data_IF_665659110816
#
_entry.id   IF_665659110816
#
_cell.length_a   1.000
_cell.length_b   1.000
_cell.length_c   1.000
_cell.angle_alpha   90.00
_cell.angle_beta   90.00
_cell.angle_gamma   90.00
#
_symmetry.space_group_name_H-M   'P 1'
#
loop_
_entity.id
_entity.type
_entity.pdbx_description
1 polymer ?
#
# COMPACT_ATOMS: atom_id res chain seq x y z
N UNK A 1 9.26 26.18 -20.60
CA UNK A 1 10.29 25.12 -19.87
C UNK A 1 9.50 23.94 -18.84
N UNK A 2 9.14 24.13 -18.11
CA UNK A 2 8.27 23.88 -16.61
C UNK A 2 7.33 22.43 -17.59
N UNK A 3 6.58 22.90 -18.75
CA UNK A 3 5.48 22.04 -18.93
C UNK A 3 6.42 20.89 -20.21
N UNK A 4 7.38 21.27 -20.41
CA UNK A 4 8.66 19.88 -20.90
C UNK A 4 9.09 19.24 -19.90
N UNK A 5 10.10 19.99 -18.71
CA UNK A 5 10.10 19.38 -17.61
C UNK A 5 9.29 17.98 -17.06
N UNK A 6 7.91 18.76 -16.88
CA UNK A 6 6.66 18.06 -16.63
C UNK A 6 6.57 16.76 -17.24
N UNK A 7 6.12 16.77 -18.65
CA UNK A 7 6.11 16.08 -19.48
C UNK A 7 7.05 14.90 -19.64
N UNK A 8 8.25 15.21 -19.68
CA UNK A 8 9.63 14.22 -19.33
C UNK A 8 9.14 13.47 -18.10
N UNK A 9 8.93 13.83 -17.31
CA UNK A 9 8.99 13.64 -16.00
C UNK A 9 7.77 12.31 -16.12
N UNK A 10 6.63 12.57 -16.32
CA UNK A 10 4.90 12.16 -16.66
C UNK A 10 5.56 10.69 -17.57
N UNK A 11 6.29 10.67 -18.38
CA UNK A 11 7.00 9.77 -19.22
C UNK A 11 8.25 8.62 -18.88
N UNK A 12 8.88 9.30 -17.92
CA UNK A 12 9.95 8.72 -17.06
C UNK A 12 8.70 7.65 -15.95
N UNK A 13 8.45 8.38 -15.23
CA UNK A 13 7.02 7.48 -14.31
C UNK A 13 6.01 6.74 -15.05
N UNK A 14 6.13 6.38 -16.20
CA UNK A 14 5.10 5.50 -17.02
C UNK A 14 5.83 4.60 -17.52
N UNK A 15 7.34 4.87 -17.50
CA UNK A 15 8.30 4.03 -18.10
C UNK A 15 8.80 3.11 -17.29
N UNK A 16 9.17 3.76 -15.74
CA UNK A 16 9.30 2.94 -14.91
C UNK A 16 8.20 1.86 -13.55
N UNK A 17 6.84 2.59 -14.08
CA UNK A 17 5.68 1.70 -13.96
C UNK A 17 5.68 0.57 -14.81
N UNK A 18 5.75 0.41 -16.06
CA UNK A 18 5.69 -0.47 -17.35
C UNK A 18 6.44 -1.37 -16.68
N UNK A 19 8.05 -0.67 -16.01
CA UNK A 19 8.85 -2.27 -15.96
C UNK A 19 8.62 -2.34 -14.57
N UNK A 20 8.34 -1.70 -13.68
CA UNK A 20 7.68 -2.68 -12.02
C UNK A 20 6.76 -3.59 -12.36
N UNK A 21 5.88 -3.07 -13.73
CA UNK A 21 4.63 -4.40 -14.15
C UNK A 21 4.86 -5.52 -14.34
N UNK A 22 5.68 -5.62 -15.49
CA UNK A 22 6.56 -5.85 -16.05
C UNK A 22 7.36 -7.26 -15.35
N UNK A 23 8.05 -6.66 -14.16
CA UNK A 23 8.72 -7.62 -13.00
C UNK A 23 7.78 -7.93 -11.98
N UNK A 24 7.15 -7.92 -11.60
CA UNK A 24 5.96 -8.30 -11.04
C UNK A 24 5.38 -9.17 -11.91
N UNK A 25 5.13 -9.00 -13.29
CA UNK A 25 4.24 -10.08 -13.88
C UNK A 25 4.66 -11.50 -13.98
N UNK A 26 6.43 -11.00 -14.30
CA UNK A 26 7.89 -12.35 -14.42
C UNK A 26 7.70 -12.79 -13.18
N UNK A 27 7.77 -12.35 -11.96
CA UNK A 27 7.48 -12.81 -10.71
C UNK A 27 6.57 -13.77 -10.35
N UNK A 28 4.95 -13.65 -10.75
CA UNK A 28 3.86 -13.83 -10.70
C UNK A 28 4.05 -15.42 -11.40
N UNK A 29 4.57 -15.38 -12.88
CA UNK A 29 5.05 -16.35 -14.03
C UNK A 29 5.76 -17.55 -13.03
N UNK A 30 6.71 -17.10 -12.25
CA UNK A 30 8.09 -17.88 -11.63
C UNK A 30 7.44 -18.93 -10.81
N UNK A 31 6.47 -17.65 -9.58
CA UNK A 31 5.80 -18.61 -8.58
C UNK A 31 4.77 -19.35 -8.74
N UNK A 32 4.02 -19.14 -9.75
CA UNK A 32 2.99 -19.96 -10.50
C UNK A 32 3.59 -21.22 -11.23
N UNK A 33 4.99 -21.35 -11.49
CA UNK A 33 5.64 -22.36 -12.42
C UNK A 33 6.27 -23.33 -10.32
N UNK A 34 6.84 -22.64 -9.48
CA UNK A 34 6.89 -23.11 -8.46
C UNK A 34 6.15 -23.54 -7.66
N UNK A 35 4.67 -23.34 -7.63
CA UNK A 35 3.58 -23.89 -7.73
C UNK A 35 3.30 -25.17 -8.13
N UNK A 36 3.19 -25.10 -9.63
CA UNK A 36 3.05 -26.13 -10.10
C UNK A 36 3.85 -27.33 -10.15
N UNK A 37 5.31 -26.78 -9.53
CA UNK A 37 6.44 -28.23 -8.96
C UNK A 37 5.87 -28.67 -8.17
N UNK A 38 5.45 -28.04 -7.15
CA UNK A 38 4.94 -28.41 -5.61
C UNK A 38 3.64 -29.18 -5.85
N UNK A 39 2.85 -28.97 -6.57
CA UNK A 39 1.56 -29.58 -6.48
C UNK A 39 1.89 -31.22 -7.51
N UNK A 40 2.75 -31.10 -8.73
CA UNK A 40 3.30 -32.24 -8.88
C UNK A 40 4.60 -33.18 -8.08
N UNK A 41 4.84 -32.47 -7.21
CA UNK A 41 5.61 -33.53 -6.38
C UNK A 41 4.85 -34.39 -5.02
N UNK A 42 3.76 -33.04 -4.26
CA UNK A 42 2.34 -33.61 -3.92
C UNK A 42 2.07 -34.98 -4.16
N UNK A 43 0.96 -34.59 -5.70
CA UNK A 43 0.50 -35.86 -6.67
C UNK A 43 1.82 -36.99 -6.60
N UNK A 44 3.01 -36.81 -7.06
CA UNK A 44 3.87 -38.02 -7.30
C UNK A 44 3.99 -39.17 -5.25
N UNK A 45 3.86 -38.21 -4.63
CA UNK A 45 3.90 -38.22 -3.40
C UNK A 45 2.89 -39.58 -2.76
N UNK A 46 1.39 -38.85 -3.26
CA UNK A 46 -0.07 -39.70 -3.15
C UNK A 46 -0.08 -41.02 -3.96
N UNK A 47 0.61 -40.69 -5.42
CA UNK A 47 0.55 -41.81 -6.01
C UNK A 47 1.25 -42.74 -5.63
N UNK A 48 3.03 -42.69 -5.43
CA UNK A 48 4.04 -43.67 -4.20
C UNK A 48 3.28 -44.25 -2.99
N UNK A 49 2.40 -43.59 -2.20
CA UNK A 49 1.60 -44.23 -1.08
C UNK A 49 0.63 -44.93 -1.74
N UNK A 50 -0.14 -44.65 -2.83
CA UNK A 50 -1.10 -45.69 -2.96
C UNK A 50 -0.33 -47.06 -4.18
N UNK A 51 0.48 -46.83 -4.59
CA UNK A 51 1.46 -47.95 -4.99
C UNK A 51 1.85 -49.09 -4.11
N UNK A 52 2.05 -47.86 -2.98
CA UNK A 52 2.89 -49.06 -2.02
C UNK A 52 1.82 -49.64 -0.97
N UNK A 53 0.57 -49.46 -0.52
CA UNK A 53 -0.49 -49.82 -0.28
C UNK A 53 -0.95 -50.65 -0.57
N UNK A 54 -0.99 -51.23 -1.76
CA UNK A 54 -1.49 -52.20 -2.79
C UNK A 54 -0.45 -52.98 -2.99
N UNK A 55 1.12 -53.18 -3.10
CA UNK A 55 1.70 -54.40 -2.55
C UNK A 55 2.02 -54.73 -1.53
N UNK A 56 1.84 -53.94 -0.50
CA UNK A 56 1.28 -54.70 0.79
C UNK A 56 0.40 -55.56 0.99
N UNK A 57 -1.19 -55.64 0.01
CA UNK A 57 -1.97 -56.55 0.01
C UNK A 57 -1.77 -57.76 -1.07
N UNK A 58 -0.81 -57.36 -2.19
CA UNK A 58 -0.38 -58.23 -3.19
C UNK A 58 0.33 -59.01 -1.91
N UNK A 59 0.90 -59.18 -1.29
CA UNK A 59 2.05 -59.46 0.02
C UNK A 59 2.02 -61.29 -0.35
N UNK A 60 0.64 -61.66 -0.14
CA UNK A 60 0.23 -63.18 -0.14
C UNK A 60 0.29 -64.09 -1.03
N UNK A 61 0.31 -63.31 -2.59
CA UNK A 61 -0.08 -64.35 -3.81
C UNK A 61 1.26 -64.43 -4.42
N UNK A 62 2.34 -64.40 -4.63
CA UNK A 62 3.74 -64.26 -5.49
C UNK A 62 5.20 -63.64 -4.96
N UNK A 63 5.92 -64.79 -5.41
CA UNK A 63 7.19 -64.61 -5.28
C UNK A 63 8.61 -63.79 -4.72
N UNK A 64 9.21 -63.98 -4.93
CA UNK A 64 11.08 -63.46 -4.30
C UNK A 64 11.23 -62.13 -5.02
N UNK A 65 10.87 -61.46 -5.01
CA UNK A 65 11.39 -60.22 -6.26
C UNK A 65 10.36 -58.69 -5.65
N UNK A 66 9.26 -59.20 -5.19
CA UNK A 66 8.60 -58.16 -4.47
C UNK A 66 9.13 -57.04 -3.35
N UNK A 67 10.33 -57.79 -2.95
CA UNK A 67 10.50 -57.11 -1.30
C UNK A 67 11.81 -55.56 -1.84
N UNK A 68 12.43 -56.14 -3.05
CA UNK A 68 13.19 -55.00 -3.72
C UNK A 68 12.88 -53.78 -4.25
N UNK A 69 11.62 -53.81 -5.18
CA UNK A 69 10.52 -52.98 -5.53
C UNK A 69 9.90 -52.10 -4.68
N UNK A 70 9.69 -53.00 -3.62
CA UNK A 70 8.63 -52.12 -2.04
C UNK A 70 10.15 -51.06 -1.22
N UNK A 71 11.37 -51.97 -0.78
CA UNK A 71 12.44 -50.88 -0.86
C UNK A 71 12.79 -49.75 -1.45
N UNK A 72 12.63 -50.28 -2.76
CA UNK A 72 13.34 -48.90 -3.71
C UNK A 72 11.96 -48.01 -3.74
N UNK A 73 10.55 -47.95 -4.15
CA UNK A 73 9.42 -47.27 -3.46
C UNK A 73 9.56 -46.75 -2.70
N UNK A 74 9.47 -47.35 -1.21
CA UNK A 74 10.08 -46.44 -0.01
C UNK A 74 11.02 -45.86 0.35
N UNK A 75 11.84 -45.58 0.04
CA UNK A 75 12.98 -44.73 -0.48
C UNK A 75 12.49 -43.70 -1.28
N UNK A 76 12.02 -43.74 -2.26
CA UNK A 76 11.81 -42.48 -3.17
C UNK A 76 10.51 -41.68 -2.87
N UNK A 77 9.70 -42.80 -1.69
CA UNK A 77 8.89 -41.62 -1.08
C UNK A 77 9.23 -40.95 0.06
N UNK A 78 10.03 -41.46 0.94
CA UNK A 78 10.57 -40.85 1.58
C UNK A 78 11.78 -39.57 1.13
N UNK A 79 12.19 -39.45 0.36
CA UNK A 79 13.07 -38.51 -0.31
C UNK A 79 12.13 -37.28 -0.23
N UNK A 80 11.29 -37.72 -1.84
CA UNK A 80 10.18 -36.64 -1.75
C UNK A 80 9.29 -35.64 -0.83
N UNK A 81 8.99 -37.06 0.39
CA UNK A 81 8.10 -36.28 1.46
C UNK A 81 9.33 -35.58 1.89
N UNK A 82 10.69 -35.90 2.09
CA UNK A 82 11.48 -35.06 2.58
C UNK A 82 11.83 -33.63 2.28
N UNK A 83 11.68 -33.99 0.43
CA UNK A 83 12.08 -32.44 -0.13
C UNK A 83 11.09 -31.88 0.09
N UNK A 84 9.60 -32.26 -0.13
CA UNK A 84 8.51 -31.46 0.09
C UNK A 84 8.42 -31.03 1.75
N UNK A 85 8.85 -31.37 2.81
CA UNK A 85 9.26 -30.86 3.88
C UNK A 85 9.78 -29.35 4.23
N UNK A 86 11.14 -29.70 3.63
CA UNK A 86 11.94 -28.83 3.57
C UNK A 86 11.51 -27.81 2.47
N UNK A 87 10.86 -28.09 1.57
CA UNK A 87 10.72 -26.93 0.63
C UNK A 87 9.44 -25.82 1.37
N UNK A 88 8.25 -26.79 2.23
CA UNK A 88 7.45 -26.18 3.08
C UNK A 88 8.09 -25.44 4.73
N UNK A 89 9.01 -26.11 4.67
CA UNK A 89 10.09 -25.49 5.90
C UNK A 89 10.21 -23.71 5.41
N UNK A 90 10.75 -23.93 4.04
CA UNK A 90 11.87 -22.61 4.11
C UNK A 90 11.14 -21.54 3.65
N UNK A 91 9.59 -22.17 2.71
CA UNK A 91 8.55 -20.91 2.57
C UNK A 91 7.76 -20.11 3.74
N UNK A 92 7.84 -21.08 4.65
CA UNK A 92 7.37 -20.47 6.04
C UNK A 92 8.65 -19.36 6.39
N UNK A 93 9.31 -20.34 6.58
CA UNK A 93 11.07 -19.70 7.44
C UNK A 93 10.79 -17.81 6.56
N UNK A 94 10.79 -18.05 5.51
CA UNK A 94 10.69 -16.65 4.15
C UNK A 94 9.73 -15.32 4.79
N UNK A 95 8.49 -16.15 5.07
CA UNK A 95 7.06 -15.59 5.31
C UNK A 95 7.60 -14.85 7.06
N UNK A 96 8.04 -15.54 7.79
CA UNK A 96 8.16 -15.06 9.06
C UNK A 96 9.47 -14.16 8.87
N UNK A 97 10.79 -14.18 8.05
CA UNK A 97 11.44 -13.25 7.50
C UNK A 97 11.04 -11.80 7.21
N UNK A 98 10.23 -11.77 6.20
CA UNK A 98 9.76 -11.01 5.53
C UNK A 98 8.69 -10.09 6.38
N UNK A 99 8.12 -10.69 6.85
CA UNK A 99 7.22 -10.14 8.38
C UNK A 99 7.62 -9.47 9.30
N UNK A 100 9.03 -10.17 9.64
CA UNK A 100 9.74 -9.14 10.29
C UNK A 100 10.51 -7.84 9.71
N UNK A 101 10.88 -7.71 8.25
CA UNK A 101 11.67 -7.14 7.90
C UNK A 101 10.38 -5.49 7.44
N UNK A 102 9.19 -6.19 7.39
CA UNK A 102 8.62 -5.28 6.96
C UNK A 102 7.93 -4.15 8.11
N UNK A 103 7.84 -5.26 9.01
CA UNK A 103 7.04 -4.53 10.57
C UNK A 103 8.55 -3.49 11.06
N UNK A 104 9.58 -4.06 10.88
CA UNK A 104 10.51 -3.13 11.09
C UNK A 104 11.05 -1.71 10.18
N UNK A 105 10.84 -2.41 9.31
CA UNK A 105 10.17 -0.96 8.22
C UNK A 105 9.57 0.27 8.09
N UNK A 106 8.26 -0.41 8.38
CA UNK A 106 6.72 -0.02 9.11
C UNK A 106 6.69 1.13 10.33
N UNK A 107 7.78 0.24 11.31
CA UNK A 107 8.09 1.17 12.59
C UNK A 107 9.12 1.79 12.30
N UNK A 108 10.26 2.06 11.41
CA UNK A 108 10.79 2.95 11.19
C UNK A 108 10.34 4.03 10.11
N UNK A 109 9.28 3.90 9.66
CA UNK A 109 8.27 4.59 8.68
C UNK A 109 7.50 5.85 9.85
N UNK A 110 6.63 5.14 10.55
CA UNK A 110 6.03 5.81 11.58
C UNK A 110 7.14 6.86 12.42
N UNK A 111 8.09 6.16 12.85
CA UNK A 111 8.87 6.87 13.55
C UNK A 111 9.33 8.16 12.88
N UNK A 112 10.01 7.84 11.48
CA UNK A 112 10.14 9.20 10.59
C UNK A 112 9.40 10.44 10.22
N UNK A 113 7.93 9.73 10.47
CA UNK A 113 6.95 10.80 10.31
C UNK A 113 6.60 11.43 11.52
N UNK A 114 6.56 10.76 12.80
CA UNK A 114 6.41 11.36 13.65
C UNK A 114 7.71 12.50 14.07
N UNK A 115 8.78 12.03 14.00
CA UNK A 115 10.16 13.52 14.20
C UNK A 115 10.33 14.28 13.33
N UNK A 116 9.60 13.83 11.88
CA UNK A 116 9.53 14.78 11.26
C UNK A 116 8.15 15.76 11.21
N UNK A 117 7.60 15.26 12.06
CA UNK A 117 5.88 16.45 12.39
C UNK A 117 5.93 17.34 13.54
N UNK A 118 7.10 17.07 14.56
CA UNK A 118 7.50 17.85 15.61
C UNK A 118 8.66 18.84 15.12
N UNK A 119 9.35 18.79 13.86
CA UNK A 119 10.59 19.42 13.60
C UNK A 119 9.81 20.86 12.66
N UNK A 120 10.55 21.99 12.97
CA UNK A 120 9.98 23.29 12.33
C UNK A 120 9.86 22.70 10.44
N UNK A 121 9.01 22.96 10.16
CA UNK A 121 8.95 22.74 8.57
C UNK A 121 10.04 23.71 7.76
N UNK A 122 11.07 22.91 7.56
CA UNK A 122 12.14 23.98 6.54
C UNK A 122 12.44 22.50 5.24
N UNK A 123 11.51 22.99 4.12
CA UNK A 123 12.06 22.18 2.84
C UNK A 123 10.69 21.28 2.64
N UNK A 124 10.92 20.86 1.34
CA UNK A 124 9.83 20.31 0.51
C UNK A 124 9.50 18.77 1.12
N UNK A 125 9.97 18.31 2.09
CA UNK A 125 9.50 17.11 2.48
C UNK A 125 8.96 17.31 3.76
N UNK A 126 7.92 16.72 4.54
CA UNK A 126 7.32 16.99 5.67
C UNK A 126 6.35 16.20 5.61
N UNK A 127 5.37 16.38 6.56
CA UNK A 127 4.24 15.10 6.85
C UNK A 127 2.97 15.50 6.08
N UNK A 128 1.95 15.09 5.66
CA UNK A 128 0.80 15.41 5.20
C UNK A 128 -0.26 14.82 5.60
N UNK A 129 -1.28 15.41 6.12
CA UNK A 129 -2.08 14.59 6.77
C UNK A 129 -3.60 14.32 5.94
N UNK A 130 -3.16 12.83 4.84
CA UNK A 130 -4.33 12.15 4.09
C UNK A 130 -5.68 12.51 4.53
N UNK A 131 -6.60 13.18 3.68
CA UNK A 131 -7.96 13.56 4.18
C UNK A 131 -7.95 13.99 4.98
N UNK A 132 -7.59 15.24 5.48
CA UNK A 132 -7.94 16.33 5.94
C UNK A 132 -8.40 17.25 4.96
N UNK A 133 -9.49 17.82 5.57
CA UNK A 133 -9.92 18.94 4.55
C UNK A 133 -9.48 20.27 4.55
N UNK A 134 -8.77 20.81 3.49
CA UNK A 134 -8.50 22.35 3.71
C UNK A 134 -9.70 23.23 4.05
N UNK A 135 -9.88 23.89 5.31
CA UNK A 135 -10.37 24.88 5.61
C UNK A 135 -10.82 26.45 4.88
N UNK A 136 -9.61 26.41 4.08
CA UNK A 136 -9.26 27.61 3.83
C UNK A 136 -10.57 28.14 2.73
N UNK A 137 -10.95 27.12 1.96
CA UNK A 137 -12.38 27.51 1.08
C UNK A 137 -13.57 27.82 1.40
N UNK A 138 -13.80 27.14 2.66
CA UNK A 138 -14.87 26.95 3.47
C UNK A 138 -14.81 28.66 4.39
N UNK A 139 -13.13 29.27 5.03
CA UNK A 139 -13.21 30.62 5.64
C UNK A 139 -13.33 31.65 4.35
N UNK A 140 -13.01 31.52 3.50
CA UNK A 140 -13.29 32.45 2.13
C UNK A 140 -14.43 32.82 1.79
N UNK A 141 -15.58 31.43 1.74
CA UNK A 141 -16.45 31.73 1.88
C UNK A 141 -16.83 32.42 2.71
N UNK A 142 -16.91 32.09 4.26
CA UNK A 142 -17.81 32.61 5.07
C UNK A 142 -16.92 34.20 4.92
N UNK A 143 -16.06 34.82 4.88
CA UNK A 143 -16.17 35.57 5.19
C UNK A 143 -16.63 36.71 4.04
N UNK A 144 -17.12 36.34 2.83
CA UNK A 144 -17.73 37.03 2.36
C UNK A 144 -19.25 37.95 2.73
N UNK A 145 -19.70 36.72 3.94
CA UNK A 145 -21.17 36.92 4.29
C UNK A 145 -21.21 37.44 5.88
N UNK A 146 -20.32 36.74 6.57
CA UNK A 146 -19.94 37.12 8.15
C UNK A 146 -18.63 38.09 8.17
N UNK A 147 -18.49 38.95 9.86
CA UNK A 147 -17.53 39.07 10.05
C UNK A 147 -16.23 38.01 10.70
N UNK A 148 -14.93 38.72 11.12
CA UNK A 148 -14.08 37.58 10.95
C UNK A 148 -14.38 36.62 12.17
N UNK A 149 -14.68 36.49 13.25
CA UNK A 149 -14.82 35.83 14.21
C UNK A 149 -15.65 34.95 13.96
N UNK A 150 -17.31 35.10 13.16
CA UNK A 150 -18.12 34.40 13.52
C UNK A 150 -18.20 33.68 12.27
N UNK A 151 -16.88 34.29 11.11
CA UNK A 151 -16.70 33.69 9.68
C UNK A 151 -15.47 32.33 10.26
N UNK A 152 -14.73 32.97 10.85
CA UNK A 152 -13.91 31.41 11.73
C UNK A 152 -14.42 30.34 12.25
N UNK A 153 -15.65 30.12 13.32
CA UNK A 153 -16.42 29.72 13.91
C UNK A 153 -17.34 28.92 13.08
N UNK A 154 -18.31 29.65 11.56
CA UNK A 154 -18.90 28.90 10.59
C UNK A 154 -17.70 27.66 9.88
N UNK A 155 -16.78 28.55 9.22
CA UNK A 155 -16.49 27.26 8.82
C UNK A 155 -15.70 26.49 9.26
N UNK A 156 -14.78 26.80 10.59
CA UNK A 156 -14.31 25.25 11.52
C UNK A 156 -16.09 24.39 11.38
N UNK A 157 -17.34 24.90 11.44
CA UNK A 157 -18.56 23.98 11.77
C UNK A 157 -18.48 23.44 10.60
N UNK A 158 -18.69 24.04 9.60
CA UNK A 158 -19.24 23.12 8.43
C UNK A 158 -17.83 22.51 8.04
N UNK A 159 -16.53 22.37 8.30
CA UNK A 159 -15.90 21.94 7.54
C UNK A 159 -15.49 20.32 8.15
N UNK A 160 -16.18 20.43 10.05
CA UNK A 160 -16.22 19.32 10.75
C UNK A 160 -17.94 18.65 10.68
N UNK A 161 -18.13 19.42 9.98
CA UNK A 161 -20.15 18.70 9.53
C UNK A 161 -19.22 17.65 8.24
N UNK A 162 -18.53 18.14 7.39
CA UNK A 162 -18.19 16.98 5.97
C UNK A 162 -17.02 16.34 6.47
N UNK A 163 -16.09 16.82 7.60
CA UNK A 163 -15.49 15.75 8.03
C UNK A 163 -16.11 14.19 8.76
N UNK A 164 -17.14 14.45 9.54
CA UNK A 164 -18.24 13.70 9.60
C UNK A 164 -18.91 12.69 8.06
N UNK A 165 -19.15 13.72 7.37
CA UNK A 165 -19.65 12.58 6.39
C UNK A 165 -18.58 11.96 5.69
N UNK A 166 -17.40 12.32 5.67
CA UNK A 166 -16.31 11.70 5.25
C UNK A 166 -15.78 10.67 5.84
N UNK A 167 -16.32 10.29 7.38
CA UNK A 167 -15.80 9.01 8.00
C UNK A 167 -17.04 8.07 7.35
N UNK A 168 -18.33 8.59 7.30
CA UNK A 168 -19.65 7.29 7.38
C UNK A 168 -19.30 6.48 6.43
N UNK A 169 -18.91 5.65 6.48
CA UNK A 169 -19.46 4.18 5.54
C UNK A 169 -20.08 3.78 4.85
N UNK A 170 -21.35 4.09 5.02
CA UNK A 170 -22.68 3.76 4.29
C UNK A 170 -22.39 5.26 2.85
N UNK A 171 -21.75 5.70 3.42
CA UNK A 171 -21.16 7.16 1.68
C UNK A 171 -19.87 6.63 1.45
N UNK A 172 -20.51 6.44 0.02
CA UNK A 172 -19.32 5.92 -1.04
C UNK A 172 -19.34 6.58 -2.22
N UNK A 173 -19.56 7.90 -2.36
CA UNK A 173 -20.10 8.45 -3.64
C UNK A 173 -18.64 8.62 -4.85
N UNK A 174 -18.83 7.44 -5.12
CA UNK A 174 -17.90 7.16 -6.20
C UNK A 174 -18.47 5.71 -7.38
N UNK A 175 -17.92 6.02 -8.64
CA UNK A 175 -18.55 4.98 -9.14
C UNK A 175 -17.44 4.34 -10.02
N UNK A 176 -17.90 2.85 -10.53
CA UNK A 176 -16.80 2.44 -11.34
C UNK A 176 -16.89 2.91 -12.96
N UNK A 177 -15.51 3.27 -13.83
CA UNK A 177 -16.28 3.81 -15.13
C UNK A 177 -14.63 3.29 -15.73
N UNK A 178 -14.78 2.85 -16.33
CA UNK A 178 -14.04 2.11 -17.82
C UNK A 178 -13.11 3.37 -18.44
N UNK A 179 -11.72 3.66 -18.35
CA UNK A 179 -11.02 4.39 -18.82
C UNK A 179 -9.91 4.10 -19.70
N UNK A 180 -9.53 3.65 -20.91
CA UNK A 180 -8.47 3.10 -21.48
C UNK A 180 -8.68 1.50 -21.41
N UNK A 181 -10.02 1.17 -21.13
CA UNK A 181 -9.68 -0.63 -20.82
C UNK A 181 -9.49 -1.23 -19.22
N UNK A 182 -9.45 0.40 -18.57
CA UNK A 182 -8.96 -0.14 -16.73
C UNK A 182 -10.26 0.56 -16.74
N UNK A 183 -10.85 -0.40 -15.36
CA UNK A 183 -11.69 -0.02 -14.28
C UNK A 183 -11.15 0.69 -13.42
N UNK A 184 -11.69 2.22 -12.96
CA UNK A 184 -11.33 3.25 -12.31
C UNK A 184 -12.31 3.84 -11.76
N UNK A 185 -12.11 3.86 -10.40
CA UNK A 185 -12.99 4.33 -9.62
C UNK A 185 -13.06 5.74 -9.13
N UNK A 186 -13.82 6.97 -9.87
CA UNK A 186 -14.14 7.86 -10.16
C UNK A 186 -15.56 8.63 -8.84
N UNK A 187 -15.22 10.10 -8.50
CA UNK A 187 -16.12 10.38 -7.69
C UNK A 187 -17.59 10.39 -9.01
N UNK A 188 -18.55 10.54 -8.10
CA UNK A 188 -19.77 10.42 -8.86
C UNK A 188 -20.61 11.62 -8.65
N UNK A 189 -20.52 12.61 -9.81
CA UNK A 189 -20.65 13.92 -9.70
C UNK A 189 -22.67 14.23 -9.65
N UNK A 190 -23.23 13.13 -10.08
CA UNK A 190 -24.40 13.03 -9.81
C UNK A 190 -24.98 12.50 -7.96
N UNK A 191 -23.81 12.52 -7.46
CA UNK A 191 -23.96 12.61 -5.45
C UNK A 191 -25.00 13.20 -5.13
N UNK A 192 -26.00 13.58 -4.29
CA UNK A 192 -26.84 14.48 -4.17
C UNK A 192 -26.07 15.37 -3.13
N UNK A 193 -25.44 14.87 -1.89
CA UNK A 193 -24.41 15.72 -0.91
C UNK A 193 -23.61 16.62 -1.59
N UNK A 194 -22.78 15.99 -1.92
CA UNK A 194 -21.76 16.82 -3.40
C UNK A 194 -22.53 17.54 -4.20
N UNK A 195 -23.43 17.44 -4.79
CA UNK A 195 -24.20 18.45 -5.88
C UNK A 195 -24.70 19.87 -4.87
N UNK A 196 -24.84 19.12 -3.66
CA UNK A 196 -25.89 20.41 -2.19
C UNK A 196 -24.62 20.97 -2.17
N UNK A 197 -23.75 20.78 -1.78
CA UNK A 197 -21.94 21.38 -1.00
C UNK A 197 -21.50 22.23 -2.47
N UNK A 198 -21.61 21.96 -3.90
CA UNK A 198 -21.29 22.81 -4.85
C UNK A 198 -22.34 24.10 -5.19
N UNK A 199 -23.32 23.79 -5.32
CA UNK A 199 -24.35 24.88 -5.14
C UNK A 199 -24.22 25.73 -4.27
N UNK A 200 -24.55 25.31 -2.68
CA UNK A 200 -24.24 26.34 -1.57
C UNK A 200 -23.11 27.01 -1.38
N UNK A 201 -21.97 26.12 -1.42
CA UNK A 201 -20.69 26.32 -1.13
C UNK A 201 -19.44 26.90 -2.53
N UNK A 202 -19.88 26.39 -3.56
CA UNK A 202 -19.42 26.80 -4.83
C UNK A 202 -18.45 26.04 -5.32
N UNK A 203 -17.30 25.80 -5.83
CA UNK A 203 -16.91 24.82 -6.60
C UNK A 203 -15.27 24.73 -5.58
N UNK A 204 -14.71 25.56 -4.76
CA UNK A 204 -13.41 25.72 -4.23
C UNK A 204 -13.62 24.69 -2.96
N UNK A 205 -14.89 25.29 -2.30
CA UNK A 205 -15.16 23.97 -0.96
C UNK A 205 -15.69 22.49 -1.57
N UNK A 206 -16.05 22.73 -2.25
CA UNK A 206 -16.48 21.40 -3.30
C UNK A 206 -15.04 20.60 -3.66
N UNK A 207 -14.52 21.54 -4.38
CA UNK A 207 -12.91 20.69 -4.46
C UNK A 207 -11.80 20.11 -3.38
N UNK A 208 -11.96 21.17 -2.16
CA UNK A 208 -11.27 20.62 -0.58
C UNK A 208 -12.09 19.49 -0.09
N UNK A 209 -13.35 19.08 -0.45
CA UNK A 209 -14.02 18.02 0.36
C UNK A 209 -13.45 16.56 -0.65
N UNK A 210 -14.01 17.28 -2.12
CA UNK A 210 -13.30 15.76 -2.64
C UNK A 210 -11.93 15.34 -3.06
N UNK A 211 -11.08 16.25 -2.76
CA UNK A 211 -9.67 16.26 -2.96
C UNK A 211 -9.61 15.07 -1.59
N UNK A 212 -9.99 15.56 -0.04
CA UNK A 212 -10.15 14.55 1.18
C UNK A 212 -10.33 13.29 0.97
N UNK A 213 -11.60 13.53 0.23
CA UNK A 213 -12.47 12.04 -0.07
C UNK A 213 -11.27 10.99 -0.76
N UNK A 214 -10.81 11.60 -1.88
CA UNK A 214 -10.11 11.05 -2.90
C UNK A 214 -8.66 10.49 -2.02
N UNK A 215 -8.25 11.27 -1.14
CA UNK A 215 -7.27 10.93 -0.71
C UNK A 215 -7.07 9.42 0.36
N UNK A 216 -9.17 9.77 1.23
CA UNK A 216 -9.27 8.69 2.29
C UNK A 216 -9.13 7.24 1.54
N UNK A 217 -9.83 7.70 0.06
CA UNK A 217 -9.75 6.52 -0.48
C UNK A 217 -8.78 5.39 -1.04
N UNK A 218 -7.52 6.33 -1.19
CA UNK A 218 -6.17 6.37 -2.03
C UNK A 218 -5.49 5.60 -0.36
N UNK A 219 -4.90 5.86 0.90
CA UNK A 219 -4.36 5.96 1.56
C UNK A 219 -5.24 4.94 3.13
N UNK A 220 -6.48 5.09 3.36
CA UNK A 220 -6.89 4.66 4.36
C UNK A 220 -8.59 4.62 3.82
N UNK A 221 -8.79 3.42 2.65
CA UNK A 221 -10.24 3.19 2.26
C UNK A 221 -11.33 2.57 3.56
N UNK A 222 -10.88 1.54 4.08
CA UNK A 222 -11.22 1.14 5.03
C UNK A 222 -11.67 1.91 6.61
N UNK A 223 -10.61 2.41 6.73
CA UNK A 223 -10.52 2.89 8.57
C UNK A 223 -11.20 4.34 8.19
N UNK A 224 -10.98 4.52 6.95
CA UNK A 224 -12.16 6.27 6.80
C UNK A 224 -11.47 7.65 7.77
N UNK A 225 -10.18 7.53 8.01
CA UNK A 225 -9.89 8.39 9.15
C UNK A 225 -8.33 9.20 8.60
N UNK A 226 -8.22 10.39 8.87
CA UNK A 226 -6.94 10.90 8.59
C UNK A 226 -5.73 10.33 8.72
N UNK A 227 -4.64 10.01 7.81
CA UNK A 227 -3.70 9.25 8.28
C UNK A 227 -2.35 10.07 7.92
N UNK A 228 -1.44 10.37 8.10
CA UNK A 228 -0.42 11.14 8.49
C UNK A 228 0.61 10.10 7.55
N UNK A 229 1.13 11.26 6.46
CA UNK A 229 2.28 10.64 5.57
C UNK A 229 2.81 11.39 5.44
N UNK A 230 4.36 10.85 4.99
CA UNK A 230 5.74 11.50 4.84
C UNK A 230 5.44 11.97 3.15
N UNK A 231 5.79 13.28 3.02
CA UNK A 231 5.28 13.57 1.95
C UNK A 231 6.21 14.58 1.41
N UNK A 232 6.65 14.26 -0.35
CA UNK A 232 7.26 15.51 -0.64
C UNK A 232 6.61 16.24 -1.32
N UNK A 233 6.39 17.55 -1.15
CA UNK A 233 5.99 18.63 -1.49
C UNK A 233 6.06 19.14 -3.04
N UNK A 234 7.68 19.68 -2.95
CA UNK A 234 8.35 19.52 -4.61
C UNK A 234 7.55 18.74 -6.02
N UNK A 235 7.69 17.83 -5.41
CA UNK A 235 6.73 16.13 -6.52
C UNK A 235 6.12 15.87 -6.36
N UNK A 236 4.70 16.53 -5.34
CA UNK A 236 3.51 16.16 -5.18
C UNK A 236 3.37 14.42 -4.85
N UNK A 237 4.02 13.96 -4.15
CA UNK A 237 3.97 12.32 -3.88
C UNK A 237 4.86 11.88 -2.46
N UNK A 238 4.16 10.93 -2.50
CA UNK A 238 4.43 10.43 -1.27
C UNK A 238 6.37 10.01 -0.93
N UNK A 239 6.67 10.47 -0.04
CA UNK A 239 8.71 10.89 0.14
C UNK A 239 8.88 9.07 0.49
N UNK A 240 10.44 9.01 0.17
CA UNK A 240 10.85 7.91 0.57
C UNK A 240 11.52 7.97 1.71
N UNK A 241 11.50 6.81 2.39
CA UNK A 241 12.78 6.76 4.27
C UNK A 241 13.98 7.28 3.79
N UNK A 242 14.20 7.42 2.47
CA UNK A 242 15.71 7.49 2.06
C UNK A 242 15.87 9.59 2.03
N UNK A 243 14.93 9.80 1.55
CA UNK A 243 14.53 11.51 1.64
C UNK A 243 14.33 11.63 2.97
N UNK A 244 13.36 11.15 3.97
CA UNK A 244 13.57 12.04 5.10
C UNK A 244 14.83 11.59 6.31
N UNK A 245 15.28 10.39 6.07
CA UNK A 245 16.72 10.08 6.78
C UNK A 245 17.65 11.94 6.27
N UNK A 246 17.67 12.37 4.91
CA UNK A 246 18.19 12.86 4.54
C UNK A 246 17.75 14.15 4.91
N UNK A 247 16.57 15.00 5.40
CA UNK A 247 16.39 15.81 6.18
C UNK A 247 16.71 15.99 7.38
N UNK A 248 16.49 14.40 8.51
CA UNK A 248 16.97 14.14 9.66
C UNK A 248 18.82 14.92 9.69
N UNK A 249 19.48 13.89 8.63
CA UNK A 249 20.98 14.56 8.64
C UNK A 249 21.51 15.50 8.44
N UNK A 250 20.90 16.38 8.09
CA UNK A 250 20.65 17.90 7.30
C UNK A 250 20.31 18.53 8.79
N UNK A 251 19.38 18.62 9.42
CA UNK A 251 18.85 18.67 10.68
C UNK A 251 20.08 18.88 12.01
N UNK A 252 20.14 17.67 11.91
CA UNK A 252 21.66 17.17 12.66
C UNK A 252 23.20 17.99 12.68
N UNK A 253 23.68 17.89 11.29
CA UNK A 253 24.60 18.83 11.01
C UNK A 253 24.49 19.98 11.22
N UNK A 254 23.14 21.07 11.06
CA UNK A 254 23.06 21.86 11.33
C UNK A 254 23.43 22.56 12.84
N UNK A 255 22.42 21.62 13.75
CA UNK A 255 22.46 21.58 15.01
C UNK A 255 24.08 21.54 16.20
N UNK A 256 24.68 20.26 14.97
CA UNK A 256 26.00 20.20 15.58
C UNK A 256 26.49 21.24 15.19
N UNK A 257 26.54 22.37 14.05
CA UNK A 257 27.76 23.29 13.53
C UNK A 257 27.20 24.85 14.73
N UNK A 258 26.43 24.95 14.88
CA UNK A 258 25.24 25.59 16.13
C UNK A 258 26.15 25.70 16.96
N UNK A 259 26.39 24.60 17.92
CA UNK A 259 27.07 24.32 19.40
C UNK A 259 28.32 24.50 19.04
N UNK A 260 29.35 23.92 17.91
CA UNK A 260 30.64 24.50 18.05
C UNK A 260 31.00 25.86 17.72
N UNK A 261 30.16 26.98 17.07
CA UNK A 261 30.33 28.66 17.44
C UNK A 261 29.90 28.77 18.56
N UNK A 262 29.10 28.39 19.65
CA UNK A 262 28.69 28.95 20.86
C UNK A 262 29.83 28.23 21.86
N UNK A 263 31.11 27.68 21.79
CA UNK A 263 32.57 27.88 22.52
C UNK A 263 33.44 27.96 22.11
#
# INVERSE_FOLDING_TARGET
>A
MEQQKASENVLKLAADQKRQKEQLHAKIIELEKQLNVKQKLELEIQQLKGKLNVMKHMKNDVDFDVPDKMYALHRDLTEKERLLRAMNALNQTLIVKERKSNDELQEARKELITTIQEMPSRGNIGVKRMGEIDNRPFLEVMRKKFNTNDAEDRASKLCSLWEEHLKDPDWHPFKIVIIQGKHQEVIDNEDEKLKELKNEMGEEVHGAVVAALKEINEYNPSGRYVTSELWNYAEGKKATLREGVKVLLKEWKLKRRKKGRRM
#
